data_IF_415712754192
#
_entry.id   IF_415712754192
#
_cell.length_a   1.000
_cell.length_b   1.000
_cell.length_c   1.000
_cell.angle_alpha   90.00
_cell.angle_beta   90.00
_cell.angle_gamma   90.00
#
_symmetry.space_group_name_H-M   'P 1'
#
loop_
_entity.id
_entity.type
_entity.pdbx_description
1 polymer ?
#
# COMPACT_ATOMS: atom_id res chain seq x y z
N UNK A 1 -0.34 27.90 6.13
CA UNK A 1 -1.41 28.58 5.16
C UNK A 1 -1.02 28.17 4.27
N UNK A 2 0.14 27.60 4.17
CA UNK A 2 0.90 26.96 2.72
C UNK A 2 0.18 25.63 2.60
N UNK A 3 0.47 24.98 3.85
CA UNK A 3 -0.09 23.36 3.81
C UNK A 3 -1.55 23.26 3.18
N UNK A 4 -2.65 24.31 3.72
CA UNK A 4 -3.97 24.26 2.97
C UNK A 4 -4.08 24.61 1.85
N UNK A 5 -3.72 25.85 1.25
CA UNK A 5 -3.40 25.93 0.12
C UNK A 5 -2.79 24.67 -1.04
N UNK A 6 -1.98 24.07 -0.31
CA UNK A 6 -1.74 22.80 -0.82
C UNK A 6 -2.78 21.67 -1.04
N UNK A 7 -3.41 21.53 0.24
CA UNK A 7 -4.61 20.67 -0.07
C UNK A 7 -6.01 20.88 -0.98
N UNK A 8 -5.60 22.34 -1.33
CA UNK A 8 -6.72 22.84 -2.05
C UNK A 8 -5.93 22.57 -3.41
N UNK A 9 -5.08 22.87 -4.42
CA UNK A 9 -4.64 22.63 -5.24
C UNK A 9 -4.85 21.11 -5.36
N UNK A 10 -4.57 19.91 -4.52
CA UNK A 10 -4.29 18.86 -5.11
C UNK A 10 -5.65 18.72 -5.32
N UNK A 11 -6.57 18.70 -4.73
CA UNK A 11 -8.18 19.03 -4.71
C UNK A 11 -8.86 19.12 -5.94
N UNK A 12 -8.36 20.85 -6.37
CA UNK A 12 -8.15 21.32 -7.37
C UNK A 12 -7.97 20.60 -8.84
N UNK A 13 -6.70 20.30 -8.68
CA UNK A 13 -6.33 19.15 -9.70
C UNK A 13 -7.17 18.35 -10.22
N UNK A 14 -7.25 17.21 -9.09
CA UNK A 14 -8.04 16.17 -9.41
C UNK A 14 -9.63 16.53 -9.77
N UNK A 15 -10.46 17.72 -9.11
CA UNK A 15 -11.80 18.33 -9.68
C UNK A 15 -11.55 18.83 -11.60
N UNK A 16 -10.30 19.43 -11.53
CA UNK A 16 -10.12 19.78 -13.07
C UNK A 16 -9.98 18.43 -14.38
N UNK A 17 -9.49 17.51 -13.68
CA UNK A 17 -9.50 15.89 -13.90
C UNK A 17 -10.63 15.07 -14.17
N UNK A 18 -11.42 15.57 -13.41
CA UNK A 18 -12.56 14.83 -12.87
C UNK A 18 -13.24 14.68 -14.46
N UNK A 19 -14.02 13.31 -14.37
CA UNK A 19 -14.67 12.77 -15.48
C UNK A 19 -16.21 13.48 -15.82
N UNK A 20 -16.69 13.57 -14.65
CA UNK A 20 -18.53 14.24 -14.66
C UNK A 20 -18.43 15.12 -13.38
N UNK A 21 -17.75 16.54 -13.05
CA UNK A 21 -17.88 17.10 -12.06
C UNK A 21 -19.19 17.43 -11.27
N UNK A 22 -20.26 17.82 -12.21
CA UNK A 22 -21.82 17.92 -11.89
C UNK A 22 -21.96 16.01 -10.86
N UNK A 23 -21.66 15.44 -10.89
CA UNK A 23 -22.11 14.06 -10.21
C UNK A 23 -20.85 13.76 -9.13
N UNK A 24 -20.06 14.66 -8.90
CA UNK A 24 -19.18 14.36 -7.69
C UNK A 24 -20.41 14.35 -6.53
N UNK A 25 -20.12 13.16 -5.52
CA UNK A 25 -21.02 13.59 -4.11
C UNK A 25 -19.89 14.09 -3.01
N UNK A 26 -20.57 14.86 -2.79
CA UNK A 26 -19.83 15.54 -1.62
C UNK A 26 -19.48 15.17 -0.49
N UNK A 27 -21.11 14.56 -0.18
CA UNK A 27 -20.69 13.75 0.95
C UNK A 27 -19.48 13.05 1.23
N UNK A 28 -19.54 11.95 0.20
CA UNK A 28 -18.93 10.86 -0.27
C UNK A 28 -17.28 11.56 0.10
N UNK A 29 -16.82 12.60 -1.26
CA UNK A 29 -15.63 12.94 -0.57
C UNK A 29 -15.26 13.96 0.94
N UNK A 30 -15.95 14.58 0.91
CA UNK A 30 -15.81 15.19 2.14
C UNK A 30 -15.38 14.46 2.98
N UNK A 31 -16.36 13.36 3.52
CA UNK A 31 -16.52 12.41 4.48
C UNK A 31 -15.07 11.62 4.10
N UNK A 32 -14.60 11.05 3.68
CA UNK A 32 -12.90 10.57 3.10
C UNK A 32 -12.20 11.44 3.25
N UNK A 33 -12.63 12.73 3.19
CA UNK A 33 -11.37 13.82 3.40
C UNK A 33 -10.80 14.19 4.87
N UNK A 34 -12.53 14.53 5.78
CA UNK A 34 -12.36 14.66 7.19
C UNK A 34 -12.06 13.57 7.83
N UNK A 35 -12.23 11.65 6.91
CA UNK A 35 -11.69 11.16 7.58
C UNK A 35 -9.99 11.04 7.57
N UNK A 36 -9.45 11.40 6.30
CA UNK A 36 -7.95 11.11 6.67
C UNK A 36 -7.29 11.96 7.12
N UNK A 37 -7.92 13.61 7.21
CA UNK A 37 -7.38 14.50 8.16
C UNK A 37 -7.64 14.48 9.60
N UNK A 38 -8.72 13.77 9.49
CA UNK A 38 -9.54 13.23 11.06
C UNK A 38 -8.32 12.27 11.36
N UNK A 39 -8.20 10.79 11.19
CA UNK A 39 -6.74 10.03 11.28
C UNK A 39 -5.47 10.72 11.19
N UNK A 40 -5.00 11.39 10.43
CA UNK A 40 -3.85 12.09 10.73
C UNK A 40 -3.55 13.06 11.88
N UNK A 41 -4.65 13.70 12.21
CA UNK A 41 -4.91 14.64 13.22
C UNK A 41 -4.58 14.08 14.81
N UNK A 42 -5.25 12.45 14.85
CA UNK A 42 -5.38 11.79 15.75
C UNK A 42 -3.98 11.05 16.01
N UNK A 43 -3.23 10.47 14.39
CA UNK A 43 -1.98 9.70 14.94
C UNK A 43 -0.84 10.49 14.91
N UNK A 44 -0.90 12.22 14.24
CA UNK A 44 0.34 12.88 14.57
C UNK A 44 0.48 13.94 15.21
N UNK A 45 -0.78 14.30 15.80
CA UNK A 45 -1.29 15.59 16.73
C UNK A 45 -1.38 15.34 18.26
N UNK A 46 -2.36 14.41 18.56
CA UNK A 46 -2.59 13.96 19.64
C UNK A 46 -1.50 12.49 20.55
N UNK A 47 -2.02 13.27 21.58
CA UNK A 47 -0.51 12.29 22.34
C UNK A 47 -0.67 10.93 22.10
N UNK A 48 -1.86 10.81 22.75
CA UNK A 48 -2.60 9.26 23.06
C UNK A 48 -2.65 8.41 21.20
N UNK A 49 -2.54 9.15 20.46
CA UNK A 49 -2.59 8.60 19.26
C UNK A 49 -1.37 8.62 18.89
N UNK A 50 -0.37 8.74 19.25
CA UNK A 50 1.14 9.53 18.45
C UNK A 50 1.50 7.95 19.58
N UNK A 51 1.10 7.72 20.83
CA UNK A 51 1.81 6.71 21.71
C UNK A 51 1.00 5.04 21.15
N UNK A 52 -0.05 5.10 20.36
CA UNK A 52 -0.73 3.62 19.89
C UNK A 52 -0.03 3.93 18.71
N UNK A 53 0.23 5.00 17.88
CA UNK A 53 0.99 4.97 16.55
C UNK A 53 2.38 3.91 16.69
N UNK A 54 3.22 4.89 17.53
CA UNK A 54 4.70 4.25 17.86
C UNK A 54 4.44 2.99 19.08
N UNK A 55 3.39 2.13 19.70
CA UNK A 55 3.03 1.17 20.15
C UNK A 55 3.10 0.11 19.07
N UNK A 56 2.10 0.59 17.53
CA UNK A 56 1.67 -0.58 16.76
C UNK A 56 2.91 -0.74 16.01
N UNK A 57 4.19 0.06 15.19
CA UNK A 57 5.19 0.51 14.86
C UNK A 57 5.97 -0.22 15.41
N UNK A 58 6.11 -0.57 16.85
CA UNK A 58 7.25 -1.46 17.76
C UNK A 58 6.91 -2.79 17.31
N UNK A 59 5.67 -2.78 17.37
CA UNK A 59 5.15 -4.67 16.81
C UNK A 59 5.39 -4.87 15.95
N UNK A 60 4.96 -4.39 14.94
CA UNK A 60 5.92 -4.27 13.06
C UNK A 60 7.27 -4.29 13.35
N UNK A 61 8.25 -3.57 14.23
CA UNK A 61 9.68 -3.47 14.05
C UNK A 61 10.05 -5.00 14.94
N UNK A 62 9.29 -5.68 15.92
CA UNK A 62 9.48 -6.96 16.27
C UNK A 62 8.84 -8.04 15.24
N UNK A 63 8.82 -7.81 14.72
CA UNK A 63 8.20 -8.90 13.73
C UNK A 63 9.31 -9.04 12.34
N UNK A 64 9.39 -7.28 11.85
CA UNK A 64 11.09 -7.52 11.36
C UNK A 64 12.11 -8.05 11.96
N UNK A 65 12.10 -7.69 13.09
CA UNK A 65 12.90 -8.68 13.81
C UNK A 65 13.01 -10.43 13.86
N UNK A 66 12.31 -10.84 14.21
CA UNK A 66 12.03 -12.18 13.50
C UNK A 66 12.57 -12.55 12.38
N UNK A 67 12.47 -11.88 10.89
CA UNK A 67 13.10 -11.85 9.58
C UNK A 67 14.76 -12.26 9.50
N UNK A 68 15.45 -11.62 10.80
CA UNK A 68 16.55 -11.44 10.73
C UNK A 68 16.98 -13.33 11.06
N UNK A 69 16.64 -13.70 12.07
CA UNK A 69 16.45 -15.30 12.27
C UNK A 69 16.94 -16.19 11.02
N UNK A 70 16.43 -16.07 9.34
CA UNK A 70 16.32 -16.57 8.40
C UNK A 70 17.00 -15.96 7.80
N UNK A 71 17.30 -14.70 7.83
CA UNK A 71 18.80 -14.21 7.19
C UNK A 71 19.80 -14.45 7.60
N UNK A 72 20.19 -14.34 8.96
CA UNK A 72 21.63 -15.21 9.47
C UNK A 72 21.78 -16.58 9.22
N UNK A 73 20.33 -17.29 9.13
CA UNK A 73 21.12 -18.96 8.53
C UNK A 73 20.84 -18.88 7.29
N UNK A 74 20.77 -18.23 6.03
CA UNK A 74 20.72 -18.56 4.99
C UNK A 74 22.05 -17.65 4.64
N UNK A 75 22.62 -16.20 4.85
CA UNK A 75 23.28 -15.47 4.77
C UNK A 75 24.07 -14.91 5.52
N UNK A 76 24.26 -15.09 6.79
CA UNK A 76 24.98 -15.17 8.24
C UNK A 76 26.58 -15.38 7.97
N UNK A 77 27.20 -16.00 7.07
CA UNK A 77 28.53 -16.34 6.56
C UNK A 77 28.63 -15.09 5.49
N UNK A 78 28.24 -14.28 4.95
CA UNK A 78 28.78 -14.10 3.78
C UNK A 78 28.30 -12.21 4.31
N UNK A 79 27.24 -12.08 5.30
CA UNK A 79 26.74 -10.87 5.97
C UNK A 79 27.95 -10.82 6.93
N UNK A 80 29.38 -10.75 6.48
CA UNK A 80 30.26 -10.84 7.57
C UNK A 80 30.38 -9.16 8.25
N UNK A 81 31.04 -9.16 9.71
CA UNK A 81 31.21 -7.99 10.29
C UNK A 81 32.05 -6.70 9.38
N UNK A 82 32.82 -7.25 8.46
CA UNK A 82 33.01 -6.48 7.56
C UNK A 82 32.80 -5.87 6.10
N UNK A 83 31.76 -6.30 6.01
CA UNK A 83 30.83 -5.62 4.67
C UNK A 83 30.07 -5.25 5.30
N UNK A 84 30.06 -4.09 4.81
CA UNK A 84 28.85 -2.91 5.53
C UNK A 84 27.45 -3.33 4.47
N UNK A 85 26.48 -2.33 4.77
CA UNK A 85 24.96 -3.07 4.51
C UNK A 85 25.02 -3.43 3.37
N UNK A 86 24.54 -4.55 3.06
CA UNK A 86 24.12 -4.90 1.53
C UNK A 86 22.53 -5.41 1.45
N UNK A 87 22.02 -4.28 0.77
CA UNK A 87 20.40 -4.18 0.11
C UNK A 87 19.81 -5.23 -0.11
N UNK A 88 20.70 -6.40 -0.66
CA UNK A 88 20.04 -7.67 -1.72
C UNK A 88 20.12 -8.63 -0.55
N UNK A 89 20.78 -8.25 0.67
CA UNK A 89 20.65 -9.49 2.00
C UNK A 89 19.46 -8.77 3.03
N UNK A 90 20.03 -7.44 3.10
CA UNK A 90 19.33 -7.04 4.54
C UNK A 90 17.99 -6.45 3.98
N UNK A 91 17.51 -6.31 2.90
CA UNK A 91 15.81 -5.73 2.38
C UNK A 91 14.99 -6.70 1.78
N UNK A 92 15.68 -7.46 0.62
CA UNK A 92 15.04 -8.98 0.21
C UNK A 92 14.28 -9.67 0.38
N UNK A 93 15.21 -10.20 1.09
CA UNK A 93 14.99 -11.44 2.59
C UNK A 93 13.45 -11.12 3.05
N UNK A 94 13.55 -9.90 3.62
CA UNK A 94 12.21 -9.34 4.68
C UNK A 94 11.15 -9.19 3.80
N UNK A 95 11.12 -9.08 2.58
CA UNK A 95 9.97 -9.32 1.48
C UNK A 95 8.97 -10.25 1.41
N UNK A 96 10.14 -11.63 1.47
CA UNK A 96 9.40 -12.90 1.45
C UNK A 96 9.16 -13.48 2.77
N UNK A 97 9.44 -12.99 3.52
CA UNK A 97 9.23 -13.42 5.51
C UNK A 97 7.70 -12.56 5.34
N UNK A 98 7.33 -11.00 5.06
CA UNK A 98 6.40 -10.55 5.25
C UNK A 98 5.37 -10.90 4.36
N UNK A 99 5.62 -11.30 2.92
CA UNK A 99 4.47 -12.18 2.00
C UNK A 99 3.93 -14.00 2.50
N UNK A 100 5.49 -14.43 2.81
CA UNK A 100 4.87 -15.69 4.18
C UNK A 100 3.96 -15.59 5.05
N UNK A 101 4.37 -14.34 6.07
CA UNK A 101 2.82 -13.88 7.14
C UNK A 101 1.83 -13.73 6.95
N UNK A 102 1.54 -12.83 5.87
CA UNK A 102 0.41 -12.30 5.18
C UNK A 102 -0.15 -13.64 4.58
N UNK A 103 0.00 -14.28 3.46
CA UNK A 103 -0.57 -15.76 3.25
C UNK A 103 -0.91 -16.20 4.30
N UNK A 104 -0.69 -16.64 6.06
CA UNK A 104 -0.84 -16.90 6.72
C UNK A 104 -1.62 -16.80 7.56
N UNK A 105 -1.84 -15.33 7.67
CA UNK A 105 -3.30 -14.59 8.46
C UNK A 105 -4.27 -14.65 7.25
N UNK A 106 -4.23 -14.34 5.88
CA UNK A 106 -5.73 -14.96 5.44
C UNK A 106 -5.88 -16.66 4.95
N UNK A 107 -5.22 -17.14 5.43
CA UNK A 107 -5.55 -18.69 5.83
C UNK A 107 -6.07 -18.63 7.06
N UNK A 108 -5.55 -18.41 7.84
CA UNK A 108 -5.84 -18.82 9.28
C UNK A 108 -7.32 -17.54 9.97
N UNK A 109 -7.91 -16.36 8.45
CA UNK A 109 -9.11 -16.12 8.40
C UNK A 109 -8.91 -14.44 9.15
N UNK A 110 -7.70 -14.52 9.71
CA UNK A 110 -7.53 -13.22 10.62
C UNK A 110 -7.35 -11.65 9.70
N UNK A 111 -7.25 -11.76 8.39
CA UNK A 111 -6.88 -10.73 7.76
C UNK A 111 -8.17 -10.11 6.95
N UNK A 112 -8.97 -11.31 6.81
CA UNK A 112 -11.29 -11.12 6.33
C UNK A 112 -11.76 -10.66 7.32
N UNK A 113 -10.97 -11.09 8.44
CA UNK A 113 -11.92 -10.30 9.78
C UNK A 113 -11.76 -9.12 9.86
N UNK A 114 -10.05 -8.39 9.75
CA UNK A 114 -9.62 -7.16 9.59
C UNK A 114 -10.37 -6.44 8.63
N UNK A 115 -10.01 -6.13 7.73
CA UNK A 115 -11.04 -6.02 6.37
C UNK A 115 -12.06 -5.72 6.50
N UNK A 116 -12.71 -6.77 6.87
CA UNK A 116 -14.42 -6.83 7.45
C UNK A 116 -14.73 -5.50 7.78
N UNK A 117 -13.98 -5.80 8.89
CA UNK A 117 -14.29 -4.10 10.30
C UNK A 117 -13.79 -3.18 9.69
N UNK A 118 -12.76 -3.27 8.98
CA UNK A 118 -12.11 -1.58 8.77
C UNK A 118 -12.89 -0.76 7.55
N UNK A 119 -13.15 -2.40 6.30
CA UNK A 119 -14.10 -1.88 5.44
C UNK A 119 -15.40 -1.30 5.27
N UNK A 120 -16.01 -2.16 6.64
CA UNK A 120 -17.25 -1.83 6.79
C UNK A 120 -17.65 -0.93 7.50
N UNK A 121 -16.40 0.22 8.24
CA UNK A 121 -16.64 1.29 8.95
C UNK A 121 -16.05 2.70 7.65
N UNK A 122 -15.28 2.15 6.92
CA UNK A 122 -14.71 3.09 5.46
C UNK A 122 -16.54 3.19 5.12
N UNK A 123 -17.44 2.07 4.69
CA UNK A 123 -18.66 2.12 3.74
C UNK A 123 -19.69 2.80 4.46
N UNK A 124 -19.36 2.40 6.03
CA UNK A 124 -20.64 3.53 6.80
C UNK A 124 -20.45 4.77 7.22
N UNK A 125 -18.90 5.06 7.07
CA UNK A 125 -18.88 6.51 6.54
C UNK A 125 -18.58 7.60 5.45
N UNK A 126 -18.01 6.79 4.93
CA UNK A 126 -18.18 7.40 3.37
C UNK A 126 -18.99 7.43 2.42
N UNK A 127 -19.84 5.77 2.91
CA UNK A 127 -20.94 5.83 1.95
C UNK A 127 -20.35 5.45 0.38
N UNK A 128 -19.33 5.23 -0.02
CA UNK A 128 -18.86 3.95 -0.96
C UNK A 128 -19.53 2.36 -0.75
N UNK A 129 -19.56 2.14 -1.78
CA UNK A 129 -19.78 0.46 -2.44
C UNK A 129 -19.14 -0.46 -1.50
N UNK A 130 -19.57 -1.60 -1.07
CA UNK A 130 -18.96 -2.98 -0.24
C UNK A 130 -17.73 -2.95 -0.91
N UNK A 131 -17.91 -3.39 -2.45
CA UNK A 131 -16.43 -3.61 -2.81
C UNK A 131 -15.34 -3.20 -2.80
N UNK A 132 -15.81 -1.71 -2.91
CA UNK A 132 -14.75 -0.55 -3.25
C UNK A 132 -14.35 -0.68 -1.46
N UNK A 133 -14.75 -0.43 -0.64
CA UNK A 133 -14.74 0.20 0.75
C UNK A 133 -13.77 -1.23 1.30
N UNK A 134 -14.34 -2.67 1.00
CA UNK A 134 -13.17 -3.58 1.45
C UNK A 134 -12.01 -3.93 0.53
N UNK A 135 -12.01 -3.01 -0.56
CA UNK A 135 -10.89 -3.32 -1.36
C UNK A 135 -10.12 -2.29 -0.70
N UNK A 136 -10.41 -0.81 -0.26
CA UNK A 136 -9.91 0.12 -0.05
C UNK A 136 -9.18 -0.23 0.99
N UNK A 137 -9.80 -1.11 2.41
CA UNK A 137 -9.64 -1.65 3.79
C UNK A 137 -8.36 -2.83 3.02
N UNK A 138 -8.60 -3.36 2.23
CA UNK A 138 -7.33 -4.51 2.11
C UNK A 138 -5.86 -4.05 1.43
N UNK A 139 -6.20 -2.63 0.89
CA UNK A 139 -4.90 -2.06 0.42
C UNK A 139 -3.77 -1.41 1.61
N UNK A 140 -4.65 -1.43 2.60
CA UNK A 140 -3.94 -0.95 3.74
C UNK A 140 -2.59 -1.93 3.89
N UNK A 141 -2.54 -3.60 3.61
CA UNK A 141 -2.04 -4.49 4.41
C UNK A 141 -1.27 -4.94 3.29
N UNK A 142 -2.00 -5.01 1.94
CA UNK A 142 -1.50 -5.72 0.84
C UNK A 142 -1.67 -5.19 -0.54
N UNK A 143 -0.23 -5.40 -1.17
CA UNK A 143 -0.61 -5.11 -1.99
C UNK A 143 -1.75 -4.82 -3.51
N UNK A 144 -1.33 -4.00 -4.48
CA UNK A 144 -2.15 -3.49 -5.48
C UNK A 144 -2.58 -4.91 -6.16
N UNK A 145 -2.11 -5.93 -6.47
CA UNK A 145 -1.82 -7.48 -6.99
C UNK A 145 -2.81 -8.49 -6.25
N UNK A 146 -2.73 -8.29 -5.16
CA UNK A 146 -3.30 -9.00 -3.49
C UNK A 146 -5.02 -8.65 -3.35
N UNK A 147 -4.91 -7.14 -3.34
CA UNK A 147 -5.75 -6.67 -2.71
C UNK A 147 -7.18 -6.57 -3.44
N UNK A 148 -6.90 -6.56 -4.74
CA UNK A 148 -8.25 -6.75 -5.89
C UNK A 148 -8.82 -8.36 -5.42
N UNK A 149 -7.99 -9.35 -4.97
CA UNK A 149 -8.88 -10.59 -4.44
C UNK A 149 -9.38 -10.44 -3.59
N UNK A 150 -9.21 -9.80 -2.56
CA UNK A 150 -10.98 -9.60 -1.28
C UNK A 150 -12.26 -9.76 -2.00
N UNK A 151 -11.66 -8.67 -3.66
CA UNK A 151 -13.36 -8.55 -4.27
C UNK A 151 -13.34 -8.95 -5.59
N UNK A 152 -12.76 -10.12 -5.53
CA UNK A 152 -12.31 -11.19 -6.72
C UNK A 152 -13.90 -11.28 -7.55
N UNK A 153 -14.67 -11.60 -7.09
CA UNK A 153 -16.53 -12.16 -7.06
C UNK A 153 -16.89 -11.03 -7.57
N UNK A 154 -16.83 -10.07 -7.40
CA UNK A 154 -17.31 -8.83 -7.04
C UNK A 154 -16.61 -8.05 -8.74
N UNK A 155 -15.88 -8.11 -8.95
CA UNK A 155 -14.96 -6.84 -9.86
C UNK A 155 -16.04 -7.62 -11.29
N UNK A 156 -16.28 -8.49 -11.26
CA UNK A 156 -16.85 -8.74 -13.00
C UNK A 156 -18.45 -7.43 -12.52
N UNK A 157 -18.70 -7.14 -12.36
CA UNK A 157 -20.18 -6.83 -11.67
C UNK A 157 -19.81 -5.46 -11.62
N UNK A 158 -18.56 -5.12 -11.33
CA UNK A 158 -18.07 -3.49 -10.80
C UNK A 158 -18.50 -2.46 -11.82
N UNK A 159 -19.57 -1.68 -11.08
CA UNK A 159 -19.19 0.13 -12.29
C UNK A 159 -17.26 0.23 -12.54
N UNK A 160 -17.35 1.21 -13.79
CA UNK A 160 -16.41 1.92 -13.98
C UNK A 160 -16.00 2.42 -12.47
N UNK A 161 -16.33 3.72 -11.65
CA UNK A 161 -16.22 4.05 -10.86
C UNK A 161 -15.76 3.13 -9.57
N UNK A 162 -16.41 1.93 -9.27
CA UNK A 162 -15.63 0.88 -8.24
C UNK A 162 -14.40 0.73 -9.24
N UNK A 163 -14.53 -0.03 -9.95
CA UNK A 163 -12.93 -0.85 -10.50
C UNK A 163 -12.10 0.66 -10.37
N UNK A 164 -12.28 1.87 -10.96
CA UNK A 164 -11.39 2.85 -10.88
C UNK A 164 -10.73 3.00 -9.31
N UNK A 165 -12.04 2.90 -8.87
CA UNK A 165 -11.30 3.23 -6.85
C UNK A 165 -10.89 1.82 -6.32
N UNK A 166 -11.14 1.26 -7.22
CA UNK A 166 -10.00 -0.10 -6.56
C UNK A 166 -8.40 0.04 -7.11
N UNK A 167 -8.54 0.60 -8.47
CA UNK A 167 -7.09 0.65 -9.42
C UNK A 167 -6.03 1.80 -8.23
N UNK A 168 -7.54 3.12 -7.80
CA UNK A 168 -6.62 4.34 -6.58
C UNK A 168 -6.56 4.02 -5.90
N UNK A 169 -6.93 2.89 -4.99
CA UNK A 169 -6.59 2.32 -3.83
C UNK A 169 -5.23 1.93 -3.60
N UNK A 170 -4.73 0.71 -4.84
CA UNK A 170 -3.62 -0.14 -4.72
C UNK A 170 -2.73 1.15 -5.18
N UNK A 171 -2.71 1.85 -6.06
CA UNK A 171 -1.78 2.93 -6.56
C UNK A 171 -1.60 3.69 -5.00
N UNK A 172 -2.22 4.19 -4.10
CA UNK A 172 -2.22 5.04 -3.51
C UNK A 172 -1.74 4.41 -2.06
N UNK A 173 -1.38 3.38 -2.26
CA UNK A 173 -1.14 2.80 -0.72
C UNK A 173 0.15 2.05 -1.01
N UNK A 174 0.87 0.84 0.20
CA UNK A 174 2.26 0.00 -0.05
C UNK A 174 1.48 -1.22 0.04
N UNK A 175 2.50 -1.83 0.24
CA UNK A 175 2.32 -3.61 0.50
C UNK A 175 2.39 -3.71 1.80
N UNK A 176 2.66 -4.04 2.83
CA UNK A 176 3.19 -4.87 4.09
C UNK A 176 4.69 -5.04 3.89
N UNK A 177 4.60 -5.88 2.52
CA UNK A 177 5.73 -6.70 2.30
C UNK A 177 6.85 -5.16 2.26
N UNK A 178 6.35 -4.62 1.04
CA UNK A 178 7.35 -3.80 0.88
C UNK A 178 7.69 -2.71 1.68
N UNK A 179 6.57 -2.16 2.76
CA UNK A 179 7.04 -1.15 4.25
C UNK A 179 7.80 -1.56 5.10
N UNK A 180 8.14 -2.85 4.97
CA UNK A 180 9.26 -4.18 5.58
C UNK A 180 10.70 -3.40 4.95
N UNK A 181 10.49 -4.04 3.77
CA UNK A 181 11.59 -2.97 2.94
C UNK A 181 11.97 -1.78 3.07
N UNK A 182 11.41 -0.99 3.15
CA UNK A 182 11.44 0.74 3.38
C UNK A 182 11.70 0.93 5.12
N UNK A 183 11.27 -0.15 5.77
CA UNK A 183 11.59 0.32 7.29
C UNK A 183 13.04 -0.11 7.24
N UNK A 184 13.87 -1.37 6.79
CA UNK A 184 14.75 -1.63 6.47
C UNK A 184 15.82 -0.96 6.15
N UNK A 185 15.20 0.20 5.54
CA UNK A 185 16.55 1.02 5.20
C UNK A 185 16.32 2.71 6.15
N UNK A 186 15.64 2.34 7.08
CA UNK A 186 15.71 2.94 7.92
C UNK A 186 14.82 4.56 8.03
N UNK A 187 13.68 3.82 7.29
CA UNK A 187 12.50 4.86 7.08
C UNK A 187 11.43 4.33 8.34
N UNK A 188 11.17 5.63 9.47
CA UNK A 188 10.49 5.56 10.73
C UNK A 188 9.06 5.06 10.05
N UNK A 189 9.52 3.48 10.64
CA UNK A 189 7.93 2.48 10.45
C UNK A 189 6.51 3.33 10.96
N UNK A 190 6.61 3.95 11.67
CA UNK A 190 5.24 4.66 12.51
C UNK A 190 4.80 5.83 10.95
N UNK A 191 5.28 6.30 10.69
CA UNK A 191 4.98 7.01 9.08
C UNK A 191 4.71 6.21 8.61
N UNK A 192 5.04 5.16 7.61
CA UNK A 192 4.47 4.32 6.69
C UNK A 192 3.17 3.84 7.73
N UNK A 193 2.96 3.26 8.47
CA UNK A 193 1.89 3.07 9.05
C UNK A 193 0.99 4.11 8.96
N UNK A 194 0.98 4.47 9.82
CA UNK A 194 0.11 6.11 9.20
C UNK A 194 -0.18 6.43 7.60
N UNK A 195 0.98 6.42 7.13
CA UNK A 195 0.70 6.73 5.45
C UNK A 195 -0.38 5.77 4.85
N UNK A 196 -0.14 4.39 5.62
CA UNK A 196 -1.27 3.52 4.74
C UNK A 196 -2.32 3.56 5.22
N UNK A 197 -2.29 4.20 6.52
CA UNK A 197 -3.90 3.36 6.75
C UNK A 197 -4.70 5.05 6.11
N UNK A 198 -3.74 6.27 6.14
CA UNK A 198 -4.49 7.52 5.42
C UNK A 198 -4.65 7.02 4.26
N UNK A 199 -3.72 6.02 3.35
CA UNK A 199 -4.13 5.95 1.79
C UNK A 199 -5.95 5.59 1.51
N UNK A 200 -6.13 4.98 2.40
CA UNK A 200 -7.22 4.06 2.00
C UNK A 200 -8.31 5.22 2.34
N UNK A 201 -8.33 6.47 2.89
CA UNK A 201 -9.64 6.83 2.21
C UNK A 201 -9.22 8.15 1.48
N UNK A 202 -7.74 8.90 1.55
CA UNK A 202 -7.25 9.19 0.58
C UNK A 202 -7.30 8.90 -1.01
N UNK A 203 -7.13 7.94 -1.11
CA UNK A 203 -7.36 7.24 -2.82
C UNK A 203 -9.44 7.13 -2.53
N UNK A 204 -9.70 6.65 -1.95
CA UNK A 204 -11.26 6.87 -2.09
C UNK A 204 -11.69 8.51 -2.61
N UNK A 205 -11.28 8.85 -1.80
CA UNK A 205 -11.35 10.74 -2.03
C UNK A 205 -11.24 11.12 -3.08
N UNK A 206 -10.03 10.76 -3.51
CA UNK A 206 -9.59 11.12 -4.90
C UNK A 206 -9.64 10.31 -6.27
N UNK A 207 -10.48 8.80 -6.38
CA UNK A 207 -11.15 8.00 -7.20
C UNK A 207 -12.75 8.70 -6.95
N UNK A 208 -13.26 9.26 -6.09
CA UNK A 208 -14.75 9.74 -6.13
C UNK A 208 -14.98 10.90 -6.95
N UNK A 209 -13.26 11.63 -6.63
CA UNK A 209 -13.40 13.18 -7.93
C UNK A 209 -13.00 13.01 -8.95
N UNK A 210 -11.93 12.29 -8.99
CA UNK A 210 -11.85 12.08 -10.43
C UNK A 210 -12.79 10.78 -11.77
N UNK A 211 -13.04 10.04 -11.24
CA UNK A 211 -14.27 9.31 -11.54
C UNK A 211 -15.11 8.98 -10.44
N UNK A 212 -16.51 9.67 -10.73
CA UNK A 212 -17.46 10.28 -9.53
C UNK A 212 -18.37 8.84 -10.57
N UNK A 213 -19.29 8.01 -9.29
CA UNK A 213 -20.61 7.63 -9.17
C UNK A 213 -21.33 8.11 -10.53
N UNK A 214 -21.66 6.78 -11.34
CA UNK A 214 -22.79 7.48 -12.46
C UNK A 214 -23.66 6.45 -12.84
N UNK A 215 -23.29 4.73 -11.94
CA UNK A 215 -23.99 4.18 -12.37
C UNK A 215 -24.47 3.22 -11.27
N UNK A 216 -25.85 2.96 -10.75
CA UNK A 216 -26.43 2.55 -9.33
C UNK A 216 -25.24 0.68 -9.41
N UNK A 217 -24.37 0.89 -8.29
CA UNK A 217 -23.36 -0.39 -7.45
C UNK A 217 -24.44 -1.33 -7.81
N UNK A 218 -24.00 -2.84 -7.71
CA UNK A 218 -24.65 -4.12 -7.65
C UNK A 218 -24.69 -4.06 -6.01
N UNK A 219 -25.91 -4.55 -5.11
CA UNK A 219 -26.02 -4.81 -3.77
C UNK A 219 -24.83 -5.88 -3.17
N UNK A 220 -24.27 -5.85 -2.42
CA UNK A 220 -23.66 -6.65 -1.87
C UNK A 220 -24.41 -7.87 -1.54
N UNK A 221 -23.89 -9.15 -2.31
CA UNK A 221 -24.40 -10.96 -2.27
C UNK A 221 -23.15 -11.40 -1.39
N UNK A 222 -23.74 -11.75 -0.15
CA UNK A 222 -23.23 -12.94 0.66
C UNK A 222 -22.88 -13.73 -0.01
N UNK A 223 -23.96 -14.41 -0.63
CA UNK A 223 -23.79 -15.76 -1.61
C UNK A 223 -22.73 -15.77 -2.83
N UNK A 224 -22.10 -15.08 -3.27
CA UNK A 224 -21.02 -14.57 -4.35
C UNK A 224 -19.54 -15.11 -2.80
N UNK A 225 -19.49 -15.94 -2.45
CA UNK A 225 -17.91 -16.30 -1.69
C UNK A 225 -16.86 -16.73 -3.48
N UNK A 226 -16.02 -16.61 -3.01
CA UNK A 226 -14.90 -16.77 -3.75
C UNK A 226 -14.89 -18.29 -3.34
N UNK A 227 -14.79 -19.38 -3.87
CA UNK A 227 -14.65 -20.41 -3.27
C UNK A 227 -13.10 -20.33 -2.87
N UNK A 228 -13.08 -20.30 -1.31
CA UNK A 228 -11.78 -19.86 -0.44
C UNK A 228 -10.96 -20.96 -0.56
N UNK A 229 -9.90 -20.78 -1.51
CA UNK A 229 -8.25 -21.18 -0.73
C UNK A 229 -8.07 -22.34 -1.61
N UNK A 230 -6.88 -21.96 -2.53
CA UNK A 230 -5.85 -22.93 -2.90
C UNK A 230 -4.87 -23.73 -1.97
N UNK A 231 -4.91 -22.88 -0.59
CA UNK A 231 -4.31 -23.91 0.44
C UNK A 231 -4.79 -24.64 1.07
N UNK A 232 -4.13 -26.33 1.58
CA UNK A 232 -4.49 -27.00 2.00
C UNK A 232 -4.02 -27.34 3.38
N UNK A 233 -3.61 -26.21 4.04
CA UNK A 233 -3.12 -25.99 5.49
C UNK A 233 -1.99 -24.81 5.55
N UNK A 234 -1.87 -24.39 6.99
CA UNK A 234 -1.26 -23.45 7.36
C UNK A 234 0.07 -23.49 6.70
N UNK A 235 1.01 -24.26 6.51
CA UNK A 235 2.09 -24.69 5.84
C UNK A 235 2.34 -24.29 4.54
N UNK A 236 1.08 -25.18 3.57
CA UNK A 236 0.88 -25.23 2.57
C UNK A 236 0.68 -23.49 2.57
N UNK A 237 0.13 -22.42 2.54
CA UNK A 237 -0.04 -21.09 2.68
C UNK A 237 1.30 -20.31 2.97
N UNK A 238 1.86 -20.70 4.03
CA UNK A 238 3.21 -19.92 4.32
C UNK A 238 4.30 -20.61 3.22
N UNK A 239 4.57 -21.64 2.92
CA UNK A 239 5.35 -22.24 1.59
C UNK A 239 4.73 -21.80 0.47
N UNK A 240 3.35 -21.48 -0.41
CA UNK A 240 3.19 -20.40 -1.34
C UNK A 240 3.45 -18.81 -1.28
N UNK A 241 3.14 -18.46 -0.20
CA UNK A 241 3.32 -17.05 0.18
C UNK A 241 4.49 -16.68 0.11
N UNK A 242 5.68 -17.68 0.89
CA UNK A 242 7.32 -17.27 0.32
C UNK A 242 7.52 -17.39 -0.40
N UNK A 243 7.05 -17.98 -1.96
CA UNK A 243 7.31 -17.88 -3.01
C UNK A 243 6.98 -16.79 -4.07
N UNK A 244 5.52 -16.57 -3.54
CA UNK A 244 4.91 -15.05 -4.49
C UNK A 244 6.02 -14.11 -3.80
N UNK A 245 6.42 -14.04 -2.70
CA UNK A 245 7.38 -13.13 -2.02
C UNK A 245 8.74 -13.25 -2.84
N UNK A 246 9.14 -14.26 -3.04
CA UNK A 246 10.58 -14.64 -3.86
C UNK A 246 10.29 -13.67 -4.86
N UNK A 247 9.14 -14.20 -5.33
CA UNK A 247 9.00 -13.19 -7.00
C UNK A 247 8.89 -11.73 -6.52
N UNK A 248 8.45 -11.52 -5.76
CA UNK A 248 7.86 -9.86 -5.69
C UNK A 248 9.52 -9.08 -5.32
N UNK A 249 10.24 -9.98 -4.84
CA UNK A 249 11.98 -9.85 -4.04
C UNK A 249 12.61 -9.99 -5.49
N UNK A 250 12.65 -10.66 -6.08
CA UNK A 250 13.37 -10.62 -7.49
C UNK A 250 13.28 -9.39 -8.60
N UNK A 251 11.68 -9.55 -8.39
CA UNK A 251 11.15 -8.73 -9.31
C UNK A 251 11.75 -7.21 -9.12
N UNK A 252 11.75 -6.80 -7.66
CA UNK A 252 12.15 -5.38 -7.07
C UNK A 252 13.69 -5.50 -7.45
N UNK A 253 14.52 -6.00 -7.02
CA UNK A 253 16.19 -6.16 -7.28
C UNK A 253 16.47 -6.31 -8.47
N UNK A 254 15.80 -6.69 -9.21
CA UNK A 254 15.62 -6.41 -10.72
C UNK A 254 15.41 -4.86 -11.10
N UNK A 255 14.48 -4.42 -11.07
CA UNK A 255 14.05 -3.14 -11.54
C UNK A 255 14.70 -1.87 -10.54
N UNK A 256 15.37 -1.96 -9.16
CA UNK A 256 16.05 -1.35 -8.46
C UNK A 256 17.43 -1.23 -9.72
N UNK A 257 18.37 -2.49 -9.88
CA UNK A 257 19.57 -2.44 -10.41
C UNK A 257 19.27 -2.12 -11.58
N UNK A 258 18.23 -2.35 -12.58
CA UNK A 258 17.93 -1.49 -14.04
C UNK A 258 17.80 -0.06 -14.00
N UNK A 259 16.74 0.39 -13.03
CA UNK A 259 16.29 1.89 -12.86
C UNK A 259 17.73 2.60 -12.68
N UNK A 260 18.43 2.74 -11.40
CA UNK A 260 19.90 3.22 -10.88
C UNK A 260 20.76 3.05 -12.27
N UNK A 261 20.83 2.29 -12.76
CA UNK A 261 21.89 2.00 -13.83
C UNK A 261 21.39 3.08 -15.10
N UNK A 262 19.88 2.79 -15.02
CA UNK A 262 19.67 3.85 -16.14
C UNK A 262 19.80 5.41 -16.16
N UNK A 263 19.16 6.11 -15.00
CA UNK A 263 19.47 7.05 -14.10
C UNK A 263 20.85 7.21 -13.75
N UNK A 264 21.82 6.78 -13.88
CA UNK A 264 23.41 6.86 -14.04
C UNK A 264 23.82 7.31 -15.35
N UNK A 265 23.49 6.44 -15.98
CA UNK A 265 23.83 6.29 -17.62
C UNK A 265 23.45 7.94 -18.41
N UNK A 266 21.84 8.14 -17.98
CA UNK A 266 21.30 9.26 -18.03
C UNK A 266 22.42 10.33 -17.69
N UNK A 267 22.52 10.43 -16.56
CA UNK A 267 23.17 11.57 -15.80
C UNK A 267 24.99 11.78 -16.74
N UNK A 268 24.99 10.76 -17.24
CA UNK A 268 26.53 10.72 -17.82
C UNK A 268 26.36 11.50 -19.59
N UNK A 269 25.17 11.18 -19.88
CA UNK A 269 24.39 11.95 -21.09
C UNK A 269 24.61 13.12 -20.80
N UNK A 270 23.39 13.44 -19.77
CA UNK A 270 23.18 14.84 -19.92
C UNK A 270 24.28 15.71 -19.27
N UNK A 271 25.02 15.29 -18.58
CA UNK A 271 26.65 15.84 -17.88
C UNK A 271 27.70 16.46 -19.44
N UNK A 272 27.46 15.15 -20.25
CA UNK A 272 28.11 15.59 -21.16
C UNK A 272 27.59 16.55 -22.31
N UNK A 273 26.34 16.51 -22.21
CA UNK A 273 26.09 17.53 -23.05
C UNK A 273 25.95 18.81 -22.45
N UNK A 274 25.80 19.18 -21.20
CA UNK A 274 26.17 19.85 -20.76
C UNK A 274 27.34 20.81 -20.56
N UNK A 275 28.14 19.91 -20.25
CA UNK A 275 29.79 20.23 -20.59
C UNK A 275 29.58 21.09 -21.85
N UNK A 276 28.81 20.84 -23.06
CA UNK A 276 29.25 21.41 -24.65
C UNK A 276 28.81 22.67 -24.25
N UNK A 277 27.60 22.94 -23.51
CA UNK A 277 26.88 24.18 -23.65
C UNK A 277 27.69 25.10 -22.41
N UNK A 278 28.65 24.57 -21.98
CA UNK A 278 29.22 25.23 -20.60
C UNK A 278 29.10 25.38 -19.15
N UNK A 279 28.15 24.86 -18.89
CA UNK A 279 27.93 24.32 -17.45
C UNK A 279 28.43 22.75 -17.17
N UNK A 280 29.30 23.04 -16.48
CA UNK A 280 30.20 22.27 -16.08
C UNK A 280 29.60 21.78 -14.75
N UNK A 281 29.28 20.45 -14.32
CA UNK A 281 28.81 20.29 -12.33
C UNK A 281 27.60 19.69 -12.64
N UNK A 282 26.43 19.33 -14.04
CA UNK A 282 25.61 19.19 -13.93
C UNK A 282 25.46 17.61 -14.22
#
# INVERSE_FOLDING_TARGET
MISLLGIALIALAAFALSAKRGLIDKRTVLGAFLLQAGLGGIVLYVPLGKELLDFLAQKVIALLNYSRAGIDFLFGGVVGENIGFVFAFNVLPVIIFFSSMIAVLYYLGVMQWVVAVIGGALKKLIRTSHSESMAAAANIFVGQTEAPLVVRPYIAGMTRSELFAVMVGGLSSIAGSVMAGYAALGIEVKYLLAASVMAAPGGLMMAKIVMPETETPKPFDPSMKDEEGDYTNVFDAAASGAMTGLQMAAAVGAMLLAFISLIAALNGLLGWAAGLIGYNGV
#
